data_IF_775959794287
#
_entry.id   IF_775959794287
#
_cell.length_a   1.000
_cell.length_b   1.000
_cell.length_c   1.000
_cell.angle_alpha   90.00
_cell.angle_beta   90.00
_cell.angle_gamma   90.00
#
_symmetry.space_group_name_H-M   'P 1'
#
loop_
_entity.id
_entity.type
_entity.pdbx_description
1 polymer ?
#
# COMPACT_ATOMS: atom_id res chain seq x y z
N UNK A 1 -33.94 -11.01 7.26
CA UNK A 1 -32.81 -11.01 6.70
C UNK A 1 -33.21 -9.74 5.51
N UNK A 2 -32.80 -8.29 5.81
CA UNK A 2 -33.22 -7.77 4.25
C UNK A 2 -32.56 -7.94 3.17
N UNK A 3 -32.86 -8.51 2.20
CA UNK A 3 -32.42 -8.33 0.88
C UNK A 3 -31.43 -7.20 0.78
N UNK A 4 -30.25 -7.12 1.16
CA UNK A 4 -29.16 -6.56 0.73
C UNK A 4 -29.26 -6.35 -0.92
N UNK A 5 -29.70 -4.88 -1.72
CA UNK A 5 -30.01 -5.24 -3.14
C UNK A 5 -28.53 -4.54 -3.42
N UNK A 6 -27.85 -5.03 -4.29
CA UNK A 6 -26.89 -4.89 -4.83
C UNK A 6 -26.75 -3.57 -5.29
N UNK A 7 -25.93 -2.66 -4.42
CA UNK A 7 -25.81 -1.48 -4.98
C UNK A 7 -25.59 -0.77 -6.70
N UNK A 8 -26.45 -0.22 -7.06
CA UNK A 8 -26.89 0.49 -8.17
C UNK A 8 -25.48 1.01 -8.60
N UNK A 9 -24.86 0.70 -9.47
CA UNK A 9 -23.59 1.68 -9.83
C UNK A 9 -23.43 1.52 -12.01
N UNK A 10 -23.23 3.00 -12.23
CA UNK A 10 -23.80 3.30 -13.47
C UNK A 10 -21.96 4.29 -13.58
N UNK A 11 -22.23 4.23 -15.60
CA UNK A 11 -21.22 5.21 -15.40
C UNK A 11 -22.51 6.43 -16.65
N UNK A 12 -21.78 7.72 -16.07
CA UNK A 12 -22.86 8.98 -16.91
C UNK A 12 -23.05 8.50 -18.06
N UNK A 13 -24.24 9.34 -18.40
CA UNK A 13 -24.41 9.42 -20.14
C UNK A 13 -24.28 8.57 -21.16
N UNK A 14 -24.45 7.00 -20.98
CA UNK A 14 -24.68 6.23 -21.61
C UNK A 14 -22.66 5.53 -21.98
N UNK A 15 -22.03 6.33 -20.94
CA UNK A 15 -20.34 6.14 -21.62
C UNK A 15 -19.70 4.45 -21.10
N UNK A 16 -19.06 3.71 -21.96
CA UNK A 16 -18.84 2.46 -21.84
C UNK A 16 -17.75 2.70 -20.69
N UNK A 17 -16.97 3.53 -20.84
CA UNK A 17 -15.96 3.78 -19.34
C UNK A 17 -15.97 5.15 -19.30
N UNK A 18 -14.70 5.50 -17.98
CA UNK A 18 -14.57 6.46 -17.52
C UNK A 18 -12.73 6.36 -17.37
N UNK A 19 -11.76 7.58 -16.83
CA UNK A 19 -10.91 7.23 -16.71
C UNK A 19 -10.44 9.20 -15.54
N UNK A 20 -10.18 8.77 -14.37
CA UNK A 20 -9.20 9.54 -13.25
C UNK A 20 -7.83 9.38 -13.33
N UNK A 21 -7.23 10.52 -13.38
CA UNK A 21 -5.99 10.55 -12.65
C UNK A 21 -5.24 10.23 -11.15
N UNK A 22 -4.46 9.55 -10.90
CA UNK A 22 -4.00 9.04 -9.71
C UNK A 22 -2.54 9.45 -9.51
N UNK A 23 -2.83 10.42 -7.97
CA UNK A 23 -0.92 10.12 -7.57
C UNK A 23 -0.08 9.09 -6.72
N UNK A 24 0.59 8.74 -7.23
CA UNK A 24 1.75 7.72 -6.61
C UNK A 24 2.39 8.12 -5.03
N UNK A 25 1.76 7.89 -4.23
CA UNK A 25 2.64 8.81 -3.11
C UNK A 25 2.58 7.68 -1.88
N UNK A 26 4.34 7.89 -1.79
CA UNK A 26 4.46 6.70 -0.87
C UNK A 26 4.51 5.12 -1.33
N UNK A 27 4.29 5.16 -2.66
CA UNK A 27 4.10 3.77 -3.60
C UNK A 27 2.49 3.46 -3.69
N UNK A 28 1.69 4.38 -3.39
CA UNK A 28 0.17 3.73 -2.79
C UNK A 28 -0.26 4.92 -4.19
N UNK A 29 -1.92 4.25 -4.70
CA UNK A 29 -2.50 5.15 -5.65
C UNK A 29 -3.32 6.01 -5.27
N UNK A 30 -3.28 7.36 -5.20
CA UNK A 30 -4.20 7.81 -4.14
C UNK A 30 -5.53 8.83 -5.84
N UNK A 31 -6.54 8.69 -5.64
CA UNK A 31 -7.32 9.55 -6.19
C UNK A 31 -8.69 10.51 -5.65
N UNK A 32 -9.05 11.44 -6.40
CA UNK A 32 -10.15 12.24 -5.72
C UNK A 32 -11.36 11.34 -5.98
N UNK A 33 -12.04 11.35 -5.21
CA UNK A 33 -13.43 11.11 -5.42
C UNK A 33 -14.40 11.97 -4.56
N UNK A 34 -15.91 12.20 -5.30
CA UNK A 34 -16.78 13.03 -4.67
C UNK A 34 -17.38 12.00 -3.63
N UNK A 35 -17.77 11.75 -2.58
CA UNK A 35 -18.91 11.26 -1.11
C UNK A 35 -20.39 12.31 -1.09
N UNK A 36 -21.30 11.86 -1.46
CA UNK A 36 -22.61 12.73 -1.23
C UNK A 36 -22.17 14.28 -1.81
N UNK A 37 -21.37 14.28 -3.48
CA UNK A 37 -21.14 15.84 -3.96
C UNK A 37 -19.67 16.35 -3.13
N UNK A 38 -19.26 16.14 -1.93
CA UNK A 38 -18.34 16.67 -1.43
C UNK A 38 -16.92 15.83 -1.85
N UNK A 39 -15.63 16.47 -2.26
CA UNK A 39 -14.72 16.15 -2.39
C UNK A 39 -13.97 14.89 -1.41
N UNK A 40 -13.15 14.45 -1.88
CA UNK A 40 -12.03 14.08 -0.74
C UNK A 40 -11.13 12.87 -1.61
N UNK A 41 -10.06 12.88 -0.61
CA UNK A 41 -9.40 11.65 -1.55
C UNK A 41 -8.85 10.74 -0.65
N UNK A 42 -9.09 9.86 -1.73
CA UNK A 42 -8.78 8.10 -1.33
C UNK A 42 -7.87 7.49 -1.55
N UNK A 43 -7.40 6.37 -0.91
CA UNK A 43 -6.51 5.14 -1.71
C UNK A 43 -7.26 4.04 -2.38
N UNK A 44 -6.94 3.96 -3.68
CA UNK A 44 -7.56 2.73 -4.11
C UNK A 44 -6.53 1.84 -3.92
N UNK A 45 -7.20 0.29 -3.42
CA UNK A 45 -6.63 -0.30 -2.89
C UNK A 45 -7.68 -1.59 -2.92
N UNK A 46 -7.25 -2.73 -4.12
CA UNK A 46 -7.30 -3.99 -4.66
C UNK A 46 -7.22 -4.82 -3.82
N UNK A 47 -7.15 -5.06 -2.22
CA UNK A 47 -7.22 -6.03 -1.21
C UNK A 47 -7.86 -5.27 -0.42
N UNK A 48 -8.70 -4.47 -0.03
CA UNK A 48 -9.75 -3.69 0.94
C UNK A 48 -10.92 -3.39 0.36
N UNK A 49 -11.73 -3.49 1.51
CA UNK A 49 -13.08 -2.89 1.20
C UNK A 49 -13.19 -1.24 1.11
N UNK A 50 -14.40 -0.92 1.57
CA UNK A 50 -14.75 0.76 1.58
C UNK A 50 -14.51 1.17 3.14
N UNK A 51 -13.70 2.25 3.05
CA UNK A 51 -13.47 2.42 4.66
C UNK A 51 -13.31 4.25 4.43
N UNK A 52 -13.69 5.15 5.60
CA UNK A 52 -13.87 6.04 5.76
C UNK A 52 -12.98 6.58 6.75
N UNK A 53 -12.96 7.69 7.41
CA UNK A 53 -12.14 8.40 8.54
C UNK A 53 -13.67 8.60 8.83
N UNK A 54 -13.86 8.85 10.39
CA UNK A 54 -14.53 9.28 10.91
C UNK A 54 -14.55 10.87 10.59
N UNK A 55 -14.01 11.76 10.24
CA UNK A 55 -13.91 12.92 10.14
C UNK A 55 -14.74 12.81 8.93
N UNK A 56 -14.46 12.13 7.38
CA UNK A 56 -15.34 11.99 6.62
C UNK A 56 -17.41 11.87 7.18
N UNK A 57 -16.94 10.72 7.72
CA UNK A 57 -18.48 10.62 8.34
C UNK A 57 -19.23 11.71 9.10
N UNK A 58 -18.43 12.80 9.69
CA UNK A 58 -18.48 14.07 10.84
C UNK A 58 -19.19 15.03 9.09
N UNK A 59 -17.75 15.09 8.51
CA UNK A 59 -18.07 16.54 7.38
C UNK A 59 -19.45 15.95 6.47
N UNK A 60 -19.89 14.89 6.56
CA UNK A 60 -20.80 14.46 5.61
C UNK A 60 -22.15 14.32 6.41
N UNK A 61 -22.23 14.77 7.95
CA UNK A 61 -23.26 14.34 8.92
C UNK A 61 -24.01 12.70 8.86
N UNK A 62 -22.80 11.73 8.61
CA UNK A 62 -23.49 10.58 8.35
C UNK A 62 -24.11 9.71 9.71
N UNK A 63 -24.88 9.12 10.24
CA UNK A 63 -25.30 8.00 11.13
C UNK A 63 -24.04 7.12 11.00
N UNK A 64 -23.44 7.21 12.31
CA UNK A 64 -22.58 5.94 12.07
C UNK A 64 -22.95 4.94 13.72
N UNK A 65 -22.67 3.61 12.93
CA UNK A 65 -23.56 2.38 14.16
C UNK A 65 -21.88 1.74 13.97
N UNK A 66 -22.18 1.31 15.34
CA UNK A 66 -20.94 0.32 15.90
C UNK A 66 -20.79 -0.46 15.45
N UNK A 67 -19.79 -1.30 15.03
CA UNK A 67 -19.92 -2.45 14.13
C UNK A 67 -18.85 -3.21 15.02
N UNK A 68 -18.27 -2.99 16.44
CA UNK A 68 -16.93 -3.70 16.54
C UNK A 68 -15.54 -3.55 16.73
N UNK A 69 -14.99 -4.76 16.41
CA UNK A 69 -13.57 -4.11 16.22
C UNK A 69 -13.03 -4.83 14.68
N UNK A 70 -12.10 -4.01 14.00
CA UNK A 70 -11.50 -4.87 13.32
C UNK A 70 -9.65 -4.78 13.08
N UNK A 71 -9.36 -5.58 12.31
CA UNK A 71 -8.32 -5.95 12.31
C UNK A 71 -7.44 -5.55 10.75
N UNK A 72 -5.86 -5.94 10.72
CA UNK A 72 -5.73 -5.48 9.70
C UNK A 72 -3.86 -5.88 9.97
N UNK A 73 -3.19 -5.65 8.79
CA UNK A 73 -1.57 -6.27 8.50
C UNK A 73 -0.78 -5.93 10.29
N UNK A 74 -1.43 -5.25 10.67
CA UNK A 74 -0.91 -4.72 12.56
C UNK A 74 -1.23 -5.58 13.43
N UNK A 75 -1.05 -5.82 14.54
CA UNK A 75 -1.30 -6.58 15.67
C UNK A 75 -2.78 -6.69 16.21
N UNK A 76 -2.62 -5.20 16.61
CA UNK A 76 -4.39 -4.48 17.43
C UNK A 76 -5.41 -4.75 16.60
N UNK A 77 -6.21 -4.78 17.07
CA UNK A 77 -7.48 -4.65 16.58
C UNK A 77 -7.87 -2.85 17.00
N UNK A 78 -8.51 -2.29 16.09
CA UNK A 78 -9.13 -0.61 16.03
C UNK A 78 -10.84 -1.03 16.25
N UNK A 79 -11.24 0.04 16.70
CA UNK A 79 -12.81 0.00 16.85
C UNK A 79 -13.53 0.56 15.20
N UNK A 80 -13.98 -0.19 15.36
CA UNK A 80 -14.42 0.48 13.46
C UNK A 80 -16.36 0.34 13.74
N UNK A 81 -17.03 1.11 12.83
CA UNK A 81 -18.24 1.97 12.56
C UNK A 81 -18.91 1.10 11.59
N UNK A 82 -19.88 1.46 11.16
CA UNK A 82 -20.84 1.05 9.70
C UNK A 82 -21.70 2.74 9.41
N UNK A 83 -21.39 3.08 8.24
CA UNK A 83 -22.47 3.70 7.58
C UNK A 83 -22.46 3.59 6.24
N UNK A 84 -23.50 4.53 5.75
CA UNK A 84 -23.81 4.59 4.32
C UNK A 84 -23.52 5.87 3.49
N UNK A 85 -23.22 5.65 2.24
CA UNK A 85 -22.72 6.73 1.57
C UNK A 85 -23.63 6.83 0.50
N UNK A 86 -24.81 7.89 0.24
CA UNK A 86 -26.11 7.44 -0.96
C UNK A 86 -24.98 8.03 -2.34
N UNK A 87 -24.36 8.44 -2.34
CA UNK A 87 -23.33 8.39 -3.63
C UNK A 87 -22.20 8.45 -3.65
N UNK A 88 -21.17 7.67 -4.46
CA UNK A 88 -19.89 7.79 -4.48
C UNK A 88 -19.20 8.28 -6.02
N UNK A 89 -18.96 9.09 -5.87
CA UNK A 89 -18.15 9.42 -7.89
C UNK A 89 -17.29 8.98 -7.84
N UNK A 90 -16.48 8.42 -9.14
CA UNK A 90 -15.14 8.58 -9.62
C UNK A 90 -15.24 8.98 -10.81
N UNK A 91 -14.47 10.30 -11.44
CA UNK A 91 -14.97 10.24 -12.78
C UNK A 91 -16.40 10.49 -12.89
N UNK A 92 -16.64 10.10 -13.39
CA UNK A 92 -18.11 10.06 -14.35
C UNK A 92 -19.18 8.38 -13.87
N UNK A 93 -18.11 7.70 -12.88
CA UNK A 93 -18.72 6.52 -12.53
C UNK A 93 -19.25 6.82 -10.81
N UNK A 94 -20.65 6.02 -10.61
CA UNK A 94 -21.43 6.18 -9.93
C UNK A 94 -21.58 5.28 -8.75
N UNK A 95 -21.53 4.67 -7.56
CA UNK A 95 -21.80 3.68 -7.01
C UNK A 95 -23.04 4.36 -5.99
N UNK A 96 -24.08 3.89 -6.01
CA UNK A 96 -25.08 4.02 -5.24
C UNK A 96 -25.21 3.84 -3.56
N UNK A 97 -26.05 4.06 -2.77
CA UNK A 97 -26.37 3.50 -1.32
C UNK A 97 -25.31 2.24 -0.96
N UNK A 98 -24.12 2.46 -0.62
CA UNK A 98 -23.26 1.98 -0.22
C UNK A 98 -22.86 1.93 1.13
N UNK A 99 -22.64 0.66 1.61
CA UNK A 99 -21.75 0.52 3.19
C UNK A 99 -20.55 0.91 2.82
N UNK A 100 -19.95 1.60 4.21
CA UNK A 100 -18.87 2.23 4.14
C UNK A 100 -18.02 1.64 5.89
N UNK A 101 -17.18 1.32 6.29
CA UNK A 101 -16.58 1.25 7.30
C UNK A 101 -16.02 2.51 7.42
N UNK A 102 -16.50 2.77 9.11
CA UNK A 102 -15.93 4.08 9.47
C UNK A 102 -14.23 3.83 10.44
N UNK A 103 -13.29 3.36 10.04
CA UNK A 103 -12.15 3.81 10.87
C UNK A 103 -11.75 4.89 11.36
N UNK A 104 -10.90 4.79 12.42
CA UNK A 104 -10.00 6.02 12.66
C UNK A 104 -8.57 5.36 12.55
N UNK A 105 -7.58 6.48 12.10
CA UNK A 105 -6.27 6.46 11.70
C UNK A 105 -5.47 6.88 12.86
N UNK A 106 -5.75 7.37 13.65
CA UNK A 106 -5.15 8.95 14.15
C UNK A 106 -4.11 7.99 15.44
N UNK A 107 -4.56 6.75 15.44
CA UNK A 107 -2.96 5.95 16.11
C UNK A 107 -1.87 5.80 15.27
N UNK A 108 -2.10 5.82 14.23
CA UNK A 108 -1.59 5.80 12.83
C UNK A 108 -0.43 6.98 13.11
N UNK A 109 1.26 7.09 13.92
CA UNK A 109 1.90 8.49 12.96
C UNK A 109 1.58 8.67 11.68
N UNK A 110 1.52 9.58 11.46
CA UNK A 110 1.36 10.18 10.07
C UNK A 110 1.63 9.77 8.93
N UNK A 111 1.89 8.34 8.81
CA UNK A 111 2.51 7.53 7.35
C UNK A 111 2.61 7.96 6.56
N UNK A 112 1.84 9.03 5.99
CA UNK A 112 1.21 9.47 4.79
C UNK A 112 2.08 10.95 4.51
N UNK A 113 2.50 11.43 5.98
CA UNK A 113 2.83 12.60 6.35
C UNK A 113 1.52 13.83 6.45
N UNK A 114 1.97 15.18 5.68
CA UNK A 114 0.81 16.02 5.23
C UNK A 114 -0.43 15.38 4.33
N UNK A 115 -0.08 14.39 3.58
CA UNK A 115 -0.74 13.91 2.57
C UNK A 115 -2.19 13.58 3.12
N UNK A 116 -3.13 14.41 2.15
CA UNK A 116 -4.71 13.87 2.68
C UNK A 116 -4.65 12.87 2.28
N UNK A 117 -5.58 11.80 3.36
CA UNK A 117 -6.08 10.34 3.65
C UNK A 117 -7.43 10.93 4.07
N UNK A 118 -8.54 10.58 3.25
CA UNK A 118 -9.80 10.39 3.78
C UNK A 118 -10.31 9.49 4.00
N UNK A 119 -9.95 8.18 2.96
CA UNK A 119 -10.58 6.46 3.17
C UNK A 119 -9.93 5.97 2.26
N UNK A 120 -10.31 4.39 2.05
CA UNK A 120 -9.85 3.16 1.12
C UNK A 120 -11.31 3.27 0.31
N UNK A 121 -10.93 2.67 -1.05
CA UNK A 121 -11.99 2.18 -2.09
C UNK A 121 -10.84 1.16 -2.77
N UNK A 122 -11.56 0.00 -3.55
CA UNK A 122 -11.11 -0.77 -3.97
C UNK A 122 -11.24 -2.03 -4.79
N UNK A 123 -11.77 -3.22 -4.26
CA UNK A 123 -12.30 -4.78 -4.03
C UNK A 123 -13.90 -4.12 -4.61
N UNK A 124 -14.58 -3.62 -3.84
CA UNK A 124 -16.00 -3.42 -4.46
C UNK A 124 -16.07 -2.60 -6.08
N UNK A 125 -15.03 -1.75 -6.26
CA UNK A 125 -15.18 -1.18 -7.44
C UNK A 125 -14.58 -2.00 -8.61
N UNK A 126 -13.81 -3.00 -8.53
CA UNK A 126 -13.56 -4.16 -8.53
C UNK A 126 -14.37 -5.25 -9.52
N UNK A 127 -14.86 -5.50 -8.24
CA UNK A 127 -16.54 -6.48 -8.84
C UNK A 127 -17.53 -5.78 -9.50
N UNK A 128 -17.60 -4.43 -10.05
CA UNK A 128 -18.80 -3.75 -10.47
C UNK A 128 -17.69 -3.30 -11.94
N UNK A 129 -16.97 -3.26 -12.17
CA UNK A 129 -15.97 -2.41 -13.16
C UNK A 129 -14.83 -3.03 -13.76
N UNK A 130 -14.67 -3.33 -14.79
CA UNK A 130 -13.29 -4.06 -15.15
C UNK A 130 -12.39 -2.29 -14.64
N UNK A 131 -11.31 -2.41 -14.14
CA UNK A 131 -10.73 -1.68 -13.84
C UNK A 131 -9.06 -1.82 -14.44
N UNK A 132 -8.33 -0.81 -15.37
CA UNK A 132 -6.74 -0.79 -15.36
C UNK A 132 -6.71 0.20 -14.61
N UNK A 133 -5.17 -0.28 -14.03
CA UNK A 133 -4.76 0.66 -12.69
C UNK A 133 -3.41 0.99 -14.66
N UNK A 134 -3.71 1.86 -14.70
CA UNK A 134 -2.22 2.73 -15.81
C UNK A 134 -0.93 3.02 -15.04
N UNK A 135 0.11 2.41 -14.68
CA UNK A 135 0.92 3.45 -13.96
C UNK A 135 1.44 4.17 -15.04
N UNK A 136 2.31 3.75 -16.16
CA UNK A 136 2.67 4.29 -17.00
C UNK A 136 2.35 5.98 -17.30
N UNK A 137 1.10 6.05 -17.17
CA UNK A 137 0.36 7.22 -17.22
C UNK A 137 -0.77 7.98 -16.11
N UNK A 138 0.02 7.07 -14.84
CA UNK A 138 -0.69 7.69 -13.65
C UNK A 138 -2.56 7.91 -13.93
N UNK A 139 -3.31 6.99 -14.19
CA UNK A 139 -4.46 7.05 -14.62
C UNK A 139 -5.35 5.73 -14.42
N UNK A 140 -6.12 5.57 -13.64
CA UNK A 140 -7.54 4.50 -13.23
C UNK A 140 -8.38 4.60 -14.86
N UNK A 141 -8.49 3.18 -14.92
CA UNK A 141 -9.70 3.28 -16.03
C UNK A 141 -10.75 2.37 -15.81
N UNK A 142 -12.27 3.05 -15.35
CA UNK A 142 -13.15 1.94 -15.27
C UNK A 142 -13.82 1.53 -16.14
N UNK A 143 -14.46 0.65 -17.02
CA UNK A 143 -14.71 -0.13 -18.10
C UNK A 143 -15.88 -0.58 -17.76
N UNK A 144 -17.40 -0.85 -18.43
CA UNK A 144 -18.21 -1.73 -18.31
C UNK A 144 -18.18 -3.04 -18.43
N UNK A 145 -18.20 -4.19 -17.78
CA UNK A 145 -17.61 -5.26 -17.77
C UNK A 145 -18.26 -6.35 -19.44
N UNK A 146 -19.92 -5.97 -19.55
CA UNK A 146 -20.48 -6.28 -20.54
C UNK A 146 -19.80 -5.37 -22.26
N UNK A 147 -18.97 -4.22 -22.18
CA UNK A 147 -18.27 -3.79 -22.75
C UNK A 147 -16.46 -3.68 -23.14
N UNK A 148 -16.28 -4.45 -21.84
CA UNK A 148 -15.06 -4.78 -22.33
C UNK A 148 -14.78 -5.87 -22.82
N UNK A 149 -13.59 -5.90 -24.04
CA UNK A 149 -13.00 -6.76 -24.95
C UNK A 149 -11.40 -5.99 -24.57
N UNK A 150 -10.68 -7.18 -24.13
CA UNK A 150 -9.12 -7.25 -23.98
C UNK A 150 -8.85 -7.69 -25.28
N UNK A 151 -7.68 -6.42 -25.56
CA UNK A 151 -7.41 -7.11 -27.36
C UNK A 151 -5.50 -6.58 -27.42
N UNK A 152 -5.08 -6.54 -26.33
CA UNK A 152 -3.35 -6.65 -26.20
C UNK A 152 -2.65 -7.70 -26.08
N UNK A 153 -1.81 -7.54 -25.79
CA UNK A 153 -0.13 -8.75 -25.88
C UNK A 153 -0.02 -9.26 -24.19
N UNK A 154 -0.74 -8.58 -23.59
CA UNK A 154 -0.63 -8.84 -21.59
C UNK A 154 -0.49 -10.07 -21.21
N UNK A 155 -0.09 -10.31 -20.15
CA UNK A 155 0.00 -11.48 -19.26
C UNK A 155 -1.66 -12.32 -18.70
N UNK A 156 -2.02 -12.90 -19.37
CA UNK A 156 -3.52 -13.49 -18.42
C UNK A 156 -3.44 -14.44 -17.86
N UNK A 157 -3.59 -13.83 -16.02
CA UNK A 157 -3.97 -15.39 -15.10
C UNK A 157 -5.01 -14.89 -14.35
N UNK A 158 -5.60 -16.36 -14.71
CA UNK A 158 -6.50 -16.40 -13.48
C UNK A 158 -6.81 -16.71 -12.33
N UNK A 159 -7.35 -15.95 -11.17
CA UNK A 159 -7.62 -15.80 -9.91
C UNK A 159 -8.41 -16.16 -9.14
N UNK A 160 -8.77 -16.41 -8.07
CA UNK A 160 -9.29 -16.57 -7.15
C UNK A 160 -9.59 -15.58 -5.84
N UNK A 161 -10.53 -15.46 -5.01
CA UNK A 161 -10.73 -14.14 -4.18
C UNK A 161 -10.40 -15.07 -2.98
N UNK A 162 -9.44 -14.28 -1.86
CA UNK A 162 -10.01 -14.93 -0.47
C UNK A 162 -11.04 -13.72 0.29
N UNK A 163 -11.71 -13.27 0.60
CA UNK A 163 -12.21 -12.03 0.91
C UNK A 163 -12.25 -11.28 -0.27
N UNK A 164 -11.47 -10.15 0.04
CA UNK A 164 -11.13 -9.17 -1.10
C UNK A 164 -10.56 -9.24 -2.25
N UNK A 165 -9.32 -10.17 -1.73
CA UNK A 165 -7.92 -9.65 -2.58
C UNK A 165 -7.60 -10.70 -3.75
N UNK A 166 -7.53 -10.07 -4.82
CA UNK A 166 -7.16 -11.39 -6.29
C UNK A 166 -6.08 -12.43 -5.81
N UNK A 167 -6.31 -13.81 -6.07
CA UNK A 167 -5.29 -14.58 -5.56
C UNK A 167 -5.08 -15.15 -6.76
N UNK A 168 -3.57 -15.13 -7.25
CA UNK A 168 -2.95 -15.55 -8.63
C UNK A 168 -1.94 -16.69 -7.87
N UNK A 169 -1.79 -18.07 -8.38
CA UNK A 169 -0.87 -19.16 -8.34
C UNK A 169 0.59 -18.50 -8.55
N UNK A 170 1.63 -18.60 -7.69
CA UNK A 170 2.93 -18.31 -7.65
C UNK A 170 3.78 -19.18 -7.05
N UNK A 171 5.26 -18.47 -7.83
CA UNK A 171 6.49 -19.25 -6.97
C UNK A 171 7.39 -18.19 -6.46
N UNK A 172 7.96 -18.72 -4.98
CA UNK A 172 9.50 -17.83 -4.80
C UNK A 172 10.36 -18.97 -4.84
N UNK A 173 11.52 -18.40 -5.69
CA UNK A 173 12.49 -19.35 -5.35
C UNK A 173 12.55 -21.18 -5.34
N UNK A 174 11.44 -21.78 -6.14
CA UNK A 174 11.19 -23.00 -6.15
C UNK A 174 10.36 -23.55 -5.09
N UNK A 175 9.24 -22.34 -4.46
CA UNK A 175 8.39 -23.01 -3.29
C UNK A 175 6.73 -21.75 -3.95
N UNK A 176 6.13 -23.05 -4.42
CA UNK A 176 4.99 -22.50 -5.24
C UNK A 176 3.99 -22.24 -3.59
N UNK A 177 3.35 -20.97 -3.73
CA UNK A 177 2.18 -20.35 -3.44
C UNK A 177 1.00 -20.01 -4.25
N UNK A 178 0.11 -18.85 -3.34
CA UNK A 178 -1.02 -18.28 -3.67
C UNK A 178 -0.53 -16.71 -3.43
N UNK A 179 -0.50 -16.10 -4.51
CA UNK A 179 -0.54 -14.49 -4.13
C UNK A 179 -1.05 -13.52 -4.41
N UNK A 180 -1.42 -13.03 -3.42
CA UNK A 180 -2.22 -11.22 -3.35
C UNK A 180 -2.01 -10.72 -4.38
N UNK A 181 -2.70 -10.00 -4.94
CA UNK A 181 -2.51 -8.62 -6.14
C UNK A 181 -3.28 -7.68 -5.56
N UNK A 182 -2.08 -6.95 -4.85
CA UNK A 182 -2.26 -6.02 -3.43
C UNK A 182 -1.82 -4.50 -4.18
N UNK A 183 -3.09 -3.74 -4.47
CA UNK A 183 -2.08 -2.23 -5.23
C UNK A 183 -1.86 -1.40 -3.78
N UNK A 184 -2.42 -1.78 -2.71
CA UNK A 184 -2.29 -0.84 -1.22
C UNK A 184 -1.09 -1.42 -0.48
N UNK A 185 -0.42 -2.43 -0.94
CA UNK A 185 0.97 -2.24 -0.55
C UNK A 185 1.82 -1.79 -1.09
N UNK A 186 2.93 -0.87 -0.10
CA UNK A 186 3.51 -0.21 -0.65
C UNK A 186 4.77 -0.76 -1.29
N UNK A 187 5.13 -2.04 -0.96
CA UNK A 187 6.47 -2.88 -0.93
C UNK A 187 6.17 -3.78 -2.40
N UNK A 188 7.17 -4.36 -2.84
CA UNK A 188 7.34 -5.05 -3.43
C UNK A 188 6.69 -6.99 -3.11
N UNK A 189 7.22 -7.80 -2.43
CA UNK A 189 7.04 -8.73 -1.93
C UNK A 189 6.97 -8.98 -0.46
N UNK A 190 5.68 -9.31 0.74
CA UNK A 190 5.27 -9.45 1.66
C UNK A 190 4.77 -10.53 1.82
N UNK A 191 5.83 -11.45 1.80
CA UNK A 191 5.40 -13.03 2.54
C UNK A 191 4.29 -12.76 3.75
N UNK A 192 3.23 -13.98 3.87
CA UNK A 192 2.64 -14.45 5.37
C UNK A 192 3.42 -15.04 6.31
N UNK A 193 3.45 -15.29 7.37
CA UNK A 193 4.27 -15.49 8.47
C UNK A 193 3.89 -17.57 8.62
N UNK A 194 2.74 -18.05 8.62
CA UNK A 194 2.98 -19.38 8.19
C UNK A 194 3.63 -19.84 6.56
N UNK A 195 3.66 -19.08 5.73
CA UNK A 195 4.01 -19.54 4.75
C UNK A 195 5.58 -19.45 4.86
N UNK A 196 6.05 -18.25 5.57
CA UNK A 196 7.54 -18.06 5.90
C UNK A 196 7.97 -19.44 6.55
N UNK A 197 7.26 -19.47 7.33
CA UNK A 197 7.95 -20.74 8.48
C UNK A 197 7.95 -22.58 8.19
N UNK A 198 6.61 -22.46 7.58
CA UNK A 198 6.14 -23.55 6.93
C UNK A 198 7.57 -24.23 6.11
N UNK A 199 8.01 -23.32 5.19
CA UNK A 199 8.74 -23.48 4.41
C UNK A 199 10.43 -23.27 4.39
N UNK A 200 10.49 -23.12 5.69
CA UNK A 200 11.98 -22.46 6.65
C UNK A 200 12.84 -21.07 5.61
N UNK A 201 12.02 -20.31 4.94
CA UNK A 201 12.19 -19.46 4.54
C UNK A 201 13.10 -18.36 5.42
N UNK A 202 13.26 -18.35 6.19
CA UNK A 202 14.29 -17.30 7.74
C UNK A 202 15.14 -17.99 6.98
N UNK A 203 15.38 -19.65 7.89
CA UNK A 203 16.72 -20.03 7.46
C UNK A 203 17.20 -20.04 6.06
N UNK A 204 16.57 -20.00 4.91
CA UNK A 204 16.79 -20.09 3.30
C UNK A 204 17.60 -18.97 3.29
N UNK A 205 17.01 -17.67 3.62
CA UNK A 205 17.47 -16.42 3.34
C UNK A 205 18.33 -15.49 4.40
N UNK A 206 18.67 -16.42 5.42
CA UNK A 206 19.15 -15.85 6.32
C UNK A 206 19.32 -14.10 6.65
N UNK A 207 18.30 -13.58 6.51
CA UNK A 207 18.13 -12.11 6.69
C UNK A 207 19.02 -11.44 7.62
N UNK A 208 19.42 -10.23 7.46
CA UNK A 208 20.64 -9.58 8.33
C UNK A 208 19.81 -8.02 8.61
N UNK A 209 18.71 -8.14 7.99
CA UNK A 209 17.94 -6.79 8.04
C UNK A 209 16.59 -6.66 8.39
N UNK A 210 16.53 -6.04 10.01
CA UNK A 210 15.19 -6.16 10.36
C UNK A 210 14.68 -4.54 10.99
N UNK A 211 13.58 -4.09 10.61
CA UNK A 211 12.93 -3.16 11.02
C UNK A 211 11.53 -2.60 10.63
N UNK A 212 10.83 -1.80 11.06
CA UNK A 212 9.89 -1.33 10.37
C UNK A 212 9.91 -1.01 8.97
N UNK A 213 8.61 -2.13 8.50
CA UNK A 213 8.88 -2.16 6.92
C UNK A 213 7.23 -1.35 6.19
N UNK A 214 6.40 -1.66 6.94
CA UNK A 214 5.44 -0.81 6.95
C UNK A 214 4.24 -0.60 8.15
N UNK A 215 2.92 0.16 7.78
CA UNK A 215 1.83 0.61 8.67
C UNK A 215 0.31 0.22 7.98
N UNK A 216 -0.11 -0.40 8.45
CA UNK A 216 -1.83 -0.21 7.94
C UNK A 216 -2.30 -0.01 9.32
N UNK A 217 -3.87 -1.00 9.45
CA UNK A 217 -5.11 -1.24 10.50
C UNK A 217 -4.26 -2.16 11.29
N UNK A 218 -4.12 -1.35 12.80
CA UNK A 218 -3.68 -2.12 13.91
C UNK A 218 -2.26 -1.96 14.11
N UNK A 219 -1.88 -0.81 13.31
CA UNK A 219 -0.20 -0.79 13.57
C UNK A 219 0.95 -1.06 12.35
N UNK A 220 1.97 -0.98 13.59
CA UNK A 220 3.50 -1.16 12.29
C UNK A 220 3.36 -2.72 11.95
N UNK A 221 4.20 -2.80 11.03
CA UNK A 221 4.40 -3.90 10.20
C UNK A 221 6.21 -3.95 10.43
N UNK A 222 6.86 -5.35 11.14
CA UNK A 222 7.69 -5.27 11.35
C UNK A 222 8.51 -6.51 10.70
N UNK A 223 9.53 -6.48 9.85
CA UNK A 223 9.57 -7.33 9.10
C UNK A 223 11.15 -7.63 8.78
N UNK A 224 11.75 -8.86 8.89
CA UNK A 224 13.37 -9.48 8.18
C UNK A 224 12.83 -8.85 6.54
N UNK A 225 13.99 -8.54 6.49
CA UNK A 225 14.25 -8.19 4.66
C UNK A 225 15.78 -8.82 4.09
N UNK A 226 14.97 -9.23 2.77
CA UNK A 226 15.91 -10.03 2.06
C UNK A 226 15.94 -9.97 0.54
N UNK A 227 16.13 -10.33 -0.38
CA UNK A 227 15.81 -10.72 -1.47
C UNK A 227 15.98 -12.35 -2.23
N UNK A 228 14.60 -12.05 -2.76
CA UNK A 228 14.53 -13.24 -3.47
C UNK A 228 15.15 -13.76 -4.83
N UNK A 229 15.91 -14.83 -5.32
CA UNK A 229 16.38 -14.72 -6.68
C UNK A 229 15.29 -14.74 -7.53
N UNK A 230 14.24 -14.90 -7.72
CA UNK A 230 13.23 -15.56 -8.62
C UNK A 230 11.71 -15.15 -7.89
N UNK A 231 11.05 -14.50 -8.85
CA UNK A 231 9.70 -14.77 -7.84
C UNK A 231 8.26 -14.78 -9.14
N UNK A 232 8.06 -15.51 -9.75
CA UNK A 232 7.04 -16.67 -11.21
C UNK A 232 5.53 -16.29 -10.42
N UNK A 233 5.04 -15.49 -11.72
CA UNK A 233 3.48 -15.41 -11.85
C UNK A 233 3.42 -16.31 -13.29
N UNK A 234 3.00 -17.65 -13.03
CA UNK A 234 3.29 -18.38 -14.47
C UNK A 234 4.05 -18.00 -15.39
N UNK A 235 4.37 -17.93 -16.27
CA UNK A 235 5.41 -17.12 -17.27
C UNK A 235 6.07 -15.53 -17.06
N UNK A 236 5.00 -15.23 -16.32
CA UNK A 236 6.36 -14.35 -15.81
C UNK A 236 7.20 -14.30 -14.68
N UNK A 237 8.76 -13.73 -14.75
CA UNK A 237 9.74 -14.02 -14.21
C UNK A 237 10.00 -12.21 -13.50
N UNK A 238 10.05 -12.14 -12.32
CA UNK A 238 10.99 -10.95 -11.93
C UNK A 238 12.26 -11.46 -10.81
N UNK A 239 12.43 -10.92 -11.09
CA UNK A 239 14.32 -11.07 -10.13
C UNK A 239 14.54 -10.06 -9.27
N UNK A 240 15.49 -10.79 -8.60
CA UNK A 240 16.05 -9.98 -7.19
C UNK A 240 15.63 -9.31 -6.42
N UNK A 241 14.13 -9.42 -5.78
CA UNK A 241 12.64 -8.91 -5.52
C UNK A 241 12.87 -8.81 -4.04
N UNK A 242 12.99 -7.72 -3.56
CA UNK A 242 13.02 -7.25 -2.28
C UNK A 242 11.43 -8.07 -1.66
N UNK A 243 12.12 -8.49 -0.42
CA UNK A 243 11.08 -9.82 -0.13
C UNK A 243 11.17 -9.41 1.29
N UNK A 244 10.32 -8.84 2.42
CA UNK A 244 9.67 -9.18 3.38
C UNK A 244 9.28 -9.63 4.20
N UNK A 245 9.44 -10.74 5.44
CA UNK A 245 9.41 -11.91 6.06
C UNK A 245 9.08 -11.42 7.42
N UNK A 246 7.48 -11.32 7.70
CA UNK A 246 6.73 -10.36 8.83
C UNK A 246 6.80 -11.12 10.08
N UNK A 247 6.97 -10.26 11.52
CA UNK A 247 7.69 -10.99 12.52
C UNK A 247 5.93 -10.93 13.29
N UNK A 248 5.13 -10.47 12.88
CA UNK A 248 3.63 -10.41 13.42
C UNK A 248 3.13 -11.66 14.13
N UNK A 249 2.98 -11.67 15.45
CA UNK A 249 2.29 -12.67 16.09
C UNK A 249 0.67 -12.91 16.13
N UNK A 250 0.02 -11.70 15.33
CA UNK A 250 -1.29 -11.49 14.93
C UNK A 250 -1.53 -10.94 14.03
N UNK A 251 -3.22 -10.75 13.54
CA UNK A 251 -3.32 -10.06 12.75
C UNK A 251 -3.26 -10.62 11.02
N UNK A 252 -3.84 -9.91 9.71
CA UNK A 252 -3.98 -10.77 8.70
C UNK A 252 -2.71 -11.41 8.04
N UNK A 253 -1.19 -10.83 8.50
CA UNK A 253 -0.10 -11.47 8.21
C UNK A 253 0.15 -13.05 8.90
N UNK A 254 -0.70 -13.29 9.72
CA UNK A 254 -0.63 -14.54 10.37
C UNK A 254 -1.61 -15.72 9.46
N UNK A 255 -2.09 -15.15 8.53
CA UNK A 255 -3.56 -16.32 7.92
C UNK A 255 -2.57 -17.02 7.04
N UNK A 256 -2.69 -18.17 7.29
CA UNK A 256 -2.43 -19.48 6.30
C UNK A 256 -3.31 -19.40 4.66
N UNK A 257 -4.05 -19.04 4.67
CA UNK A 257 -4.72 -18.95 3.41
C UNK A 257 -3.98 -18.50 2.04
N UNK A 258 -2.62 -17.76 2.28
CA UNK A 258 -1.95 -17.01 0.82
C UNK A 258 -1.07 -17.37 1.70
N UNK A 259 -0.09 -17.39 0.17
CA UNK A 259 1.66 -16.71 0.44
C UNK A 259 1.96 -15.71 0.99
N UNK A 260 1.31 -14.60 0.44
CA UNK A 260 1.66 -13.14 0.85
C UNK A 260 0.86 -12.55 -0.04
N UNK A 261 1.84 -11.10 -0.36
CA UNK A 261 0.83 -10.55 -1.38
C UNK A 261 2.22 -9.52 -2.40
N UNK A 262 1.98 -9.43 -3.84
CA UNK A 262 2.61 -8.78 -4.12
C UNK A 262 1.98 -7.13 -4.52
N UNK A 263 2.76 -6.41 -4.09
CA UNK A 263 2.39 -5.12 -3.87
C UNK A 263 3.31 -3.81 -4.86
N UNK A 264 3.09 -2.94 -4.68
CA UNK A 264 3.35 -1.29 -5.97
C UNK A 264 4.83 -1.66 -6.17
N UNK A 265 5.55 -1.57 -5.40
CA UNK A 265 7.34 -1.39 -6.28
C UNK A 265 7.30 -2.88 -7.14
N UNK A 266 6.04 -3.92 -7.43
CA UNK A 266 6.27 -4.90 -8.83
C UNK A 266 5.15 -4.70 -9.71
N UNK A 267 4.10 -3.90 -8.86
CA UNK A 267 2.78 -3.85 -9.97
C UNK A 267 3.12 -2.44 -10.41
N UNK A 268 3.48 -1.48 -10.46
CA UNK A 268 4.43 -0.64 -11.22
C UNK A 268 5.21 -0.31 -12.26
N UNK A 269 5.53 -1.91 -12.31
CA UNK A 269 6.63 -1.99 -13.31
C UNK A 269 5.25 -2.78 -14.98
N UNK A 270 4.08 -2.40 -14.43
CA UNK A 270 2.95 -3.04 -15.37
C UNK A 270 2.02 -2.00 -15.55
N UNK A 271 0.93 -2.13 -16.64
CA UNK A 271 -0.27 -1.58 -16.47
C UNK A 271 -1.14 -2.91 -16.23
N UNK A 272 -2.16 -2.70 -15.08
CA UNK A 272 -2.40 -3.82 -14.79
C UNK A 272 -4.45 -3.68 -14.75
N UNK A 273 -5.12 -5.31 -15.45
CA UNK A 273 -6.43 -5.01 -15.64
C UNK A 273 -6.77 -5.90 -14.82
N UNK A 274 -7.84 -5.67 -14.24
CA UNK A 274 -8.43 -6.25 -13.00
C UNK A 274 -9.85 -6.91 -14.03
N UNK A 275 -10.21 -8.12 -14.44
CA UNK A 275 -11.72 -8.17 -14.69
C UNK A 275 -12.18 -9.47 -14.02
N UNK A 276 -13.24 -8.90 -12.75
CA UNK A 276 -13.75 -9.66 -12.23
C UNK A 276 -14.48 -10.90 -12.90
N UNK A 277 -15.66 -9.84 -13.83
CA UNK A 277 -16.86 -10.43 -14.44
C UNK A 277 -15.65 -12.07 -14.95
N UNK A 278 -14.86 -12.09 -15.14
CA UNK A 278 -13.87 -13.05 -15.96
C UNK A 278 -13.06 -13.74 -14.92
N UNK A 279 -13.22 -13.57 -13.94
CA UNK A 279 -12.31 -14.10 -12.79
C UNK A 279 -10.39 -14.08 -13.53
N UNK A 280 -10.01 -12.70 -14.04
CA UNK A 280 -8.75 -12.62 -15.01
C UNK A 280 -8.03 -11.52 -14.25
N UNK A 281 -7.00 -11.39 -14.20
CA UNK A 281 -5.89 -10.14 -14.19
C UNK A 281 -4.68 -10.16 -15.20
N UNK A 282 -4.91 -9.23 -16.29
CA UNK A 282 -3.90 -8.97 -17.28
C UNK A 282 -2.86 -8.01 -16.86
N UNK A 283 -1.09 -8.24 -16.89
CA UNK A 283 -0.67 -7.75 -17.02
C UNK A 283 0.27 -7.57 -17.91
N UNK A 284 0.74 -5.64 -18.46
CA UNK A 284 1.40 -5.60 -19.64
C UNK A 284 2.62 -4.74 -19.15
N UNK A 285 3.57 -5.01 -19.36
CA UNK A 285 5.28 -4.92 -19.24
C UNK A 285 4.94 -3.56 -19.79
N UNK A 286 5.02 -2.35 -18.45
CA UNK A 286 5.27 -0.96 -18.99
C UNK A 286 7.03 -0.40 -19.10
N UNK A 287 7.05 0.97 -19.51
CA UNK A 287 8.77 1.60 -19.53
C UNK A 287 9.36 1.39 -18.60
N UNK A 288 8.67 1.22 -16.94
CA UNK A 288 9.28 0.71 -15.83
C UNK A 288 9.85 -0.34 -15.64
N UNK A 289 9.07 -1.71 -16.42
CA UNK A 289 9.89 -3.09 -16.38
C UNK A 289 11.13 -3.23 -17.03
N UNK A 290 11.39 -4.21 -15.61
CA UNK A 290 12.80 -4.04 -14.72
C UNK A 290 13.76 -3.20 -13.82
N UNK A 291 13.16 -1.93 -13.61
CA UNK A 291 13.43 -1.23 -12.69
C UNK A 291 14.27 -1.49 -11.17
N UNK A 292 14.89 -0.92 -10.56
CA UNK A 292 15.61 -1.43 -9.44
C UNK A 292 14.86 -1.23 -8.73
N UNK A 293 14.21 -3.13 -8.04
CA UNK A 293 13.65 -2.85 -6.57
C UNK A 293 14.64 -2.22 -5.42
N UNK A 294 14.82 -0.74 -4.55
CA UNK A 294 15.74 -0.45 -4.01
C UNK A 294 14.96 -0.42 -2.54
N UNK A 295 15.67 -0.82 -1.54
CA UNK A 295 15.56 -0.93 0.10
C UNK A 295 15.75 0.44 0.36
N UNK A 296 15.42 1.00 1.69
CA UNK A 296 15.40 2.49 2.43
C UNK A 296 17.12 2.27 2.80
N UNK A 297 18.13 3.30 2.03
CA UNK A 297 19.32 3.03 2.50
C UNK A 297 19.49 3.83 4.11
N UNK A 298 19.35 4.65 4.48
CA UNK A 298 19.21 5.03 5.65
C UNK A 298 18.91 4.06 6.43
N UNK A 299 18.33 3.35 6.95
CA UNK A 299 17.76 2.46 7.79
C UNK A 299 16.92 3.11 8.97
N UNK A 300 16.17 3.85 8.26
CA UNK A 300 14.95 4.33 9.41
C UNK A 300 14.06 4.34 9.23
N UNK A 301 12.82 4.23 10.43
CA UNK A 301 11.58 4.78 9.48
C UNK A 301 11.09 6.01 10.61
N UNK A 302 10.28 6.67 9.60
CA UNK A 302 10.15 8.26 10.44
C UNK A 302 8.36 7.99 9.82
N UNK A 303 8.05 9.04 11.18
CA UNK A 303 6.60 9.17 10.91
C UNK A 303 6.60 10.87 10.82
N UNK A 304 5.42 11.46 10.85
CA UNK A 304 5.20 12.60 11.01
C UNK A 304 4.34 13.69 12.13
N UNK A 305 4.41 14.26 12.77
CA UNK A 305 3.80 14.91 13.89
C UNK A 305 3.88 16.19 13.43
N UNK A 306 2.95 16.68 13.58
CA UNK A 306 2.66 18.81 13.27
C UNK A 306 3.52 18.60 11.87
N UNK A 307 4.68 19.36 12.32
CA UNK A 307 5.46 20.04 11.08
C UNK A 307 6.81 19.09 11.15
N UNK A 308 7.21 18.30 12.29
CA UNK A 308 8.44 17.52 12.30
C UNK A 308 8.46 16.14 12.00
N UNK A 309 9.30 15.39 11.43
CA UNK A 309 9.31 14.08 11.13
C UNK A 309 10.05 13.33 12.82
N UNK A 310 9.62 12.50 12.98
CA UNK A 310 9.96 11.58 14.17
C UNK A 310 10.55 10.32 13.56
N UNK A 311 11.65 9.88 14.59
CA UNK A 311 12.12 8.40 14.30
C UNK A 311 11.69 7.26 14.65
N UNK A 312 10.58 6.58 14.27
CA UNK A 312 10.08 5.34 14.91
C UNK A 312 10.75 4.09 14.83
N UNK A 313 12.00 4.16 14.38
CA UNK A 313 12.40 2.81 14.00
C UNK A 313 14.23 3.34 13.41
N UNK A 314 15.03 2.24 14.14
CA UNK A 314 16.48 2.52 13.38
C UNK A 314 17.46 0.79 13.21
N UNK A 315 17.23 0.72 11.97
CA UNK A 315 17.90 -0.66 11.81
C UNK A 315 18.92 -0.55 12.50
N UNK A 316 19.19 -2.27 13.25
CA UNK A 316 20.80 -2.02 13.45
C UNK A 316 21.73 -2.30 12.26
N UNK A 317 23.05 -1.19 12.80
CA UNK A 317 24.20 -1.51 11.95
C UNK A 317 23.87 -0.91 10.49
N UNK A 318 22.58 -0.10 10.78
CA UNK A 318 22.27 1.32 9.16
C UNK A 318 23.21 2.09 9.23
N UNK A 319 23.20 3.02 8.54
CA UNK A 319 23.63 4.37 8.81
C UNK A 319 23.22 5.44 9.36
N UNK A 320 21.75 5.09 9.41
CA UNK A 320 20.77 6.08 10.75
C UNK A 320 21.97 5.69 12.36
N UNK A 321 21.88 4.18 12.46
CA UNK A 321 22.16 3.50 13.66
C UNK A 321 23.74 4.21 13.82
N UNK A 322 24.72 3.99 12.97
CA UNK A 322 25.78 4.40 12.67
C UNK A 322 26.34 5.93 13.20
N UNK A 323 25.30 6.82 12.74
CA UNK A 323 25.48 7.98 12.59
C UNK A 323 24.56 8.36 14.55
N UNK A 324 24.26 7.72 14.85
CA UNK A 324 23.63 7.74 16.49
C UNK A 324 22.39 8.52 16.58
N UNK A 325 21.53 7.72 15.70
CA UNK A 325 20.17 8.47 15.44
C UNK A 325 19.42 7.10 16.59
N UNK A 326 18.44 7.94 16.96
CA UNK A 326 17.70 6.84 18.24
C UNK A 326 16.06 6.42 17.85
N UNK A 327 15.19 6.12 17.86
CA UNK A 327 13.95 6.15 18.30
C UNK A 327 13.67 7.19 19.12
N UNK A 328 12.59 8.13 18.76
CA UNK A 328 11.77 9.50 19.72
C UNK A 328 12.50 10.29 19.43
N UNK A 329 13.87 10.18 18.41
CA UNK A 329 14.59 11.15 18.05
C UNK A 329 13.46 12.39 16.91
N UNK A 330 13.51 13.50 17.23
CA UNK A 330 13.28 14.67 16.13
C UNK A 330 14.31 15.16 15.10
N UNK A 331 13.66 14.60 13.71
CA UNK A 331 14.08 15.34 12.34
C UNK A 331 13.83 17.42 12.40
N UNK A 332 14.35 18.15 12.35
CA UNK A 332 14.05 19.20 12.32
C UNK A 332 14.41 19.75 11.42
N UNK A 333 15.26 19.32 9.88
CA UNK A 333 15.77 19.92 8.66
C UNK A 333 16.41 18.73 8.03
N UNK A 334 16.30 18.51 6.99
CA UNK A 334 17.23 17.64 6.54
C UNK A 334 17.83 18.76 5.12
N UNK A 335 19.20 18.35 4.60
CA UNK A 335 19.91 19.09 4.14
C UNK A 335 19.93 20.54 3.80
N UNK A 336 19.44 21.38 5.31
CA UNK A 336 19.53 22.53 5.57
C UNK A 336 17.67 22.87 5.35
N UNK A 337 17.32 22.35 4.97
CA UNK A 337 15.81 22.37 4.35
C UNK A 337 14.68 22.09 5.55
N UNK A 338 13.82 23.13 6.30
CA UNK A 338 13.21 22.49 7.60
C UNK A 338 11.71 21.54 7.09
N UNK A 339 11.60 20.42 7.69
CA UNK A 339 10.92 19.20 7.55
C UNK A 339 9.66 19.85 7.42
N UNK A 340 9.13 20.95 7.80
CA UNK A 340 7.84 21.63 7.54
C UNK A 340 7.72 22.16 6.21
N UNK A 341 8.69 22.70 5.15
CA UNK A 341 8.42 22.23 3.76
C UNK A 341 8.70 20.97 2.91
N UNK A 342 9.00 20.10 3.63
CA UNK A 342 9.40 18.62 3.20
C UNK A 342 7.92 17.99 3.45
N UNK A 343 8.22 16.91 2.08
CA UNK A 343 6.74 15.75 2.53
C UNK A 343 7.83 14.69 3.01
N UNK A 344 6.89 14.36 3.87
CA UNK A 344 7.19 12.58 4.15
C UNK A 344 7.92 11.60 3.44
N UNK A 345 6.59 11.46 2.12
CA UNK A 345 6.68 10.60 0.91
C UNK A 345 7.87 10.68 0.41
N UNK A 346 8.01 11.58 0.15
CA UNK A 346 9.38 12.28 -0.89
C UNK A 346 10.67 12.30 -0.07
N UNK A 347 10.53 12.08 1.09
CA UNK A 347 12.11 12.27 1.36
C UNK A 347 11.99 10.83 1.76
N UNK A 348 11.45 9.87 1.92
CA UNK A 348 11.47 8.67 1.73
C UNK A 348 11.79 8.07 1.15
N UNK A 349 11.22 8.47 -0.53
CA UNK A 349 11.68 8.52 -1.78
C UNK A 349 13.14 8.27 -2.09
N UNK A 350 13.51 9.80 -1.84
CA UNK A 350 15.04 9.88 -1.73
C UNK A 350 16.12 9.01 -0.93
N UNK A 351 15.80 9.03 0.14
CA UNK A 351 16.40 7.94 1.00
C UNK A 351 16.43 6.36 0.38
N UNK A 352 15.29 5.99 -0.17
CA UNK A 352 15.22 4.70 -1.39
C UNK A 352 16.17 4.68 -2.28
N UNK A 353 15.92 6.04 -2.88
CA UNK A 353 16.70 5.78 -4.66
C UNK A 353 17.68 6.58 -4.61
N UNK A 354 18.37 7.73 -3.92
CA UNK A 354 19.43 8.81 -3.71
C UNK A 354 20.74 7.46 -3.89
N UNK A 355 21.40 7.66 -4.90
CA UNK A 355 22.59 6.63 -4.57
C UNK A 355 23.16 6.13 -3.50
N UNK A 356 24.03 4.90 -3.39
CA UNK A 356 25.21 4.86 -2.61
C UNK A 356 25.78 5.52 -2.47
N UNK A 357 26.43 5.85 -1.19
CA UNK A 357 27.25 6.92 -0.29
C UNK A 357 26.70 8.81 -0.82
N UNK A 358 26.02 8.90 -1.24
CA UNK A 358 25.41 10.34 -1.22
C UNK A 358 25.49 10.49 0.49
N UNK A 359 25.86 11.23 0.84
CA UNK A 359 25.97 12.20 2.55
C UNK A 359 24.54 12.90 2.00
N UNK A 360 23.74 12.23 3.64
CA UNK A 360 22.61 13.56 4.00
C UNK A 360 22.41 14.08 5.31
N UNK A 361 22.57 15.33 5.41
CA UNK A 361 22.72 16.14 6.51
C UNK A 361 21.62 16.25 6.99
N UNK A 362 21.45 16.10 8.93
CA UNK A 362 20.05 16.30 9.47
C UNK A 362 20.36 16.82 10.69
N UNK A 363 19.58 18.08 11.13
CA UNK A 363 19.09 18.50 12.13
C UNK A 363 18.32 17.82 13.49
N UNK A 364 18.73 17.38 13.91
CA UNK A 364 18.13 16.08 15.16
C UNK A 364 18.03 17.29 16.62
N UNK A 365 16.84 16.73 17.12
CA UNK A 365 16.57 17.33 18.36
C UNK A 365 16.41 15.44 19.24
N UNK A 366 17.12 15.35 20.17
CA UNK A 366 17.22 14.83 21.61
C UNK A 366 17.07 15.49 22.94
N UNK A 367 15.79 14.54 23.18
CA UNK A 367 15.52 15.82 24.52
C UNK A 367 15.79 16.98 25.01
N UNK A 368 15.39 17.61 23.98
CA UNK A 368 15.55 19.02 24.19
C UNK A 368 17.36 19.36 23.36
N UNK A 369 17.84 18.82 23.23
CA UNK A 369 19.42 19.27 22.33
C UNK A 369 19.42 18.86 21.17
N UNK A 370 19.76 19.90 20.69
CA UNK A 370 20.11 19.83 19.34
C UNK A 370 21.61 19.35 18.57
N UNK A 371 21.12 18.82 18.03
CA UNK A 371 22.86 18.54 16.69
C UNK A 371 22.59 18.14 15.56
N UNK A 372 23.83 18.37 14.89
CA UNK A 372 23.95 18.10 13.59
C UNK A 372 24.46 16.71 13.23
N UNK A 373 24.32 15.86 12.14
CA UNK A 373 24.61 14.37 11.86
C UNK A 373 24.31 14.27 10.76
N UNK A 374 25.56 13.25 10.06
CA UNK A 374 25.98 13.16 8.26
C UNK A 374 25.53 11.50 8.44
N UNK A 375 24.37 11.16 7.72
CA UNK A 375 24.06 9.55 7.10
C UNK A 375 24.88 9.86 5.82
N UNK A 376 25.35 8.53 5.86
CA UNK A 376 26.11 8.05 4.00
C UNK A 376 25.41 6.61 3.73
N UNK A 377 24.65 7.14 2.87
CA UNK A 377 23.27 6.25 2.30
C UNK A 377 24.09 5.09 2.00
N UNK A 378 24.08 3.78 2.55
CA UNK A 378 24.15 2.38 1.56
C UNK A 378 23.25 1.54 1.23
N UNK A 379 23.31 0.47 0.43
CA UNK A 379 22.52 -0.70 0.28
C UNK A 379 22.53 -1.74 1.29
N UNK A 380 21.40 -1.80 1.90
CA UNK A 380 21.23 -2.78 3.27
C UNK A 380 20.92 -4.30 2.87
N UNK A 381 20.38 -4.19 1.65
CA UNK A 381 19.53 -5.34 1.27
C UNK A 381 20.67 -6.14 0.05
#
# INVERSE_FOLDING_TARGET
MSKLTTPDSSIDNGKISTSVAFDLTDNRTFIDVKFNGKPFRVLFDSGAGYIITPEVAKALNLKVESAGQEGGVGEKKVDSGRTHIADMQIGDLHVKNHEFAVISFADAPNVFGSAQFDGIIGSEVLERFVTKVDYENNRLEFTRPDKFKYTGGGIKFSYTKNGLVPLVNGEIDGVAGVFGIDTGARSSLLLFGPFTDNNNLRTKYAPKVEGITGWGIGGPVRSQVTRAKVFKLGSLEIYNVLTRLPLQKSGALTSSKMAGVVGADVLKQFNITFDDSRREVIFEKNRHFGAADTFDRAGMWMGQTGKIFEVLDVIAGSPAAEAGLKVGDKILAIDGQDTDKLLLPEVRLKLKTDPPQKRVQLLVETNGERRRITITLRDLV
#
